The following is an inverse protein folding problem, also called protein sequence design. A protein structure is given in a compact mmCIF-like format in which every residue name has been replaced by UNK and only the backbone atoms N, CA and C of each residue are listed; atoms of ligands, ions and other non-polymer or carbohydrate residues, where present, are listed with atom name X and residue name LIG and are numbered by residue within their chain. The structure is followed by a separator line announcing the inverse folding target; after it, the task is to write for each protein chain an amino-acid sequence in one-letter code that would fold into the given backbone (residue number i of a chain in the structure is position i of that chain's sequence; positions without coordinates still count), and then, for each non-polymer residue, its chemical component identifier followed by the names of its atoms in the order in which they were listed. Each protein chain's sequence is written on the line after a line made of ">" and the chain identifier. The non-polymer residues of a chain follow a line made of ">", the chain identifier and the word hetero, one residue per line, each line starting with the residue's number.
data_IF_543631064512
#
_entry.id   IF_543631064512
#
_cell.length_a   1.000
_cell.length_b   1.000
_cell.length_c   1.000
_cell.angle_alpha   90.00
_cell.angle_beta   90.00
_cell.angle_gamma   90.00
#
_symmetry.space_group_name_H-M   'P 1'
#
loop_
_entity.id
_entity.type
_entity.pdbx_description
1 polymer ?
#
# COMPACT_ATOMS: atom_id res chain seq x y z
N UNK A 1 21.37 -17.33 -21.82
CA UNK A 1 21.17 -17.20 -20.35
C UNK A 1 20.19 -16.05 -20.07
N UNK A 2 18.95 -16.52 -19.24
CA UNK A 2 18.05 -15.61 -19.26
C UNK A 2 18.38 -14.44 -18.63
N UNK A 3 18.76 -13.29 -19.33
CA UNK A 3 18.97 -11.98 -18.16
C UNK A 3 18.08 -11.15 -17.04
N UNK A 4 16.67 -12.26 -17.26
CA UNK A 4 15.83 -11.44 -16.24
C UNK A 4 15.37 -12.25 -15.30
N UNK A 5 16.19 -12.68 -14.24
CA UNK A 5 15.94 -13.85 -13.04
C UNK A 5 15.62 -12.70 -11.63
N UNK A 6 15.74 -11.81 -12.02
CA UNK A 6 15.36 -10.66 -10.88
C UNK A 6 14.35 -9.99 -11.14
N UNK A 7 13.45 -9.76 -10.18
CA UNK A 7 12.49 -8.80 -9.85
C UNK A 7 13.03 -7.43 -10.22
N UNK A 8 11.59 -6.48 -11.01
CA UNK A 8 12.00 -5.01 -11.00
C UNK A 8 10.76 -4.49 -10.79
N UNK A 9 10.66 -3.16 -10.09
CA UNK A 9 10.19 -1.97 -10.42
C UNK A 9 8.84 -2.18 -11.52
N UNK A 10 7.52 -1.76 -11.65
CA UNK A 10 7.27 -1.93 -13.40
C UNK A 10 6.73 -0.71 -13.33
N UNK A 11 6.44 0.51 -12.70
CA UNK A 11 6.29 1.60 -12.94
C UNK A 11 4.52 1.65 -13.27
N UNK A 12 4.32 2.39 -13.56
CA UNK A 12 2.34 2.82 -14.13
C UNK A 12 2.04 1.57 -15.40
N UNK A 13 3.06 0.55 -15.51
CA UNK A 13 2.57 -0.55 -16.27
C UNK A 13 1.42 -1.26 -15.80
N UNK A 14 0.48 -2.00 -16.69
CA UNK A 14 -0.66 -2.45 -16.32
C UNK A 14 -0.24 -4.06 -15.76
N UNK A 15 -0.33 -4.51 -14.47
CA UNK A 15 -0.01 -5.29 -13.40
C UNK A 15 -0.79 -6.16 -13.16
N UNK A 16 -0.48 -7.67 -12.67
CA UNK A 16 -1.50 -8.27 -11.81
C UNK A 16 -0.59 -9.09 -11.34
N UNK A 17 -1.60 -9.11 -10.16
CA UNK A 17 -0.84 -10.37 -8.86
C UNK A 17 -1.25 -11.25 -8.71
N UNK A 18 0.10 -11.99 -8.78
CA UNK A 18 0.61 -13.71 -9.41
C UNK A 18 0.10 -14.62 -7.85
N UNK A 19 -0.14 -14.16 -6.92
CA UNK A 19 -0.02 -14.91 -5.62
C UNK A 19 0.11 -16.65 -5.74
N UNK A 20 0.62 -16.90 -5.27
CA UNK A 20 1.54 -18.63 -5.25
C UNK A 20 1.80 -18.87 -4.48
N UNK A 21 0.76 -19.61 -2.92
CA UNK A 21 0.83 -20.24 -2.03
C UNK A 21 1.39 -21.86 -1.91
N UNK A 22 1.55 -22.32 -3.22
CA UNK A 22 2.29 -23.09 -3.60
C UNK A 22 3.46 -23.38 -4.07
N UNK A 23 4.44 -22.53 -4.47
CA UNK A 23 5.18 -22.57 -5.40
C UNK A 23 5.11 -23.09 -6.60
N UNK A 24 3.97 -23.52 -7.25
CA UNK A 24 4.23 -24.45 -8.48
C UNK A 24 3.25 -23.75 -9.28
N UNK A 25 2.29 -22.82 -8.98
CA UNK A 25 1.25 -22.30 -10.14
C UNK A 25 2.30 -20.87 -11.31
N UNK A 26 3.51 -20.30 -10.99
CA UNK A 26 3.84 -19.84 -11.57
C UNK A 26 3.82 -20.12 -13.28
N UNK A 27 4.04 -20.74 -13.48
CA UNK A 27 4.52 -21.16 -15.21
C UNK A 27 2.99 -21.08 -15.82
N UNK A 28 1.66 -21.36 -15.15
CA UNK A 28 0.60 -21.19 -15.55
C UNK A 28 0.06 -19.80 -15.22
N UNK A 29 0.35 -19.11 -14.21
CA UNK A 29 -0.01 -17.84 -14.34
C UNK A 29 0.64 -16.78 -15.92
N UNK A 30 2.08 -17.83 -16.48
CA UNK A 30 2.74 -16.79 -17.17
C UNK A 30 2.35 -17.15 -18.52
N UNK A 31 1.64 -18.07 -18.80
CA UNK A 31 0.64 -18.70 -20.06
C UNK A 31 -0.60 -17.72 -20.11
N UNK A 32 -0.96 -17.96 -18.63
CA UNK A 32 -2.27 -16.65 -18.40
C UNK A 32 -2.38 -15.22 -18.84
N UNK A 33 -0.54 -14.86 -19.15
CA UNK A 33 -0.76 -13.28 -19.36
C UNK A 33 0.21 -13.14 -21.05
N UNK A 34 0.98 -14.57 -21.31
CA UNK A 34 1.64 -14.37 -22.71
C UNK A 34 0.38 -14.05 -23.50
N UNK A 35 1.32 -12.59 -24.45
CA UNK A 35 0.20 -12.18 -25.51
C UNK A 35 -0.55 -11.36 -24.61
N UNK A 36 -0.59 -10.67 -23.80
CA UNK A 36 -1.69 -9.18 -22.83
C UNK A 36 -0.86 -8.44 -22.88
N UNK A 37 -1.12 -7.42 -22.67
CA UNK A 37 -0.17 -5.95 -21.97
C UNK A 37 0.00 -6.00 -20.47
N UNK A 38 -0.32 -7.20 -20.07
CA UNK A 38 -0.32 -6.97 -18.68
C UNK A 38 1.74 -7.46 -17.94
N UNK A 39 2.17 -6.73 -17.02
CA UNK A 39 3.24 -7.65 -16.45
C UNK A 39 2.48 -8.27 -15.63
N UNK A 40 3.36 -9.39 -15.04
CA UNK A 40 3.05 -10.31 -13.92
C UNK A 40 3.97 -10.00 -12.28
N UNK A 41 3.18 -10.07 -11.33
CA UNK A 41 4.10 -9.83 -10.07
C UNK A 41 4.05 -11.66 -9.74
N UNK A 42 4.93 -11.80 -9.88
CA UNK A 42 5.24 -13.51 -10.12
C UNK A 42 5.39 -13.59 -8.35
N UNK A 43 6.00 -13.46 -7.59
CA UNK A 43 6.62 -13.98 -6.12
C UNK A 43 5.88 -12.35 -5.52
N UNK A 44 4.64 -12.70 -4.73
CA UNK A 44 3.63 -12.40 -3.94
C UNK A 44 2.88 -13.21 -2.89
N UNK A 45 3.23 -13.18 -1.54
CA UNK A 45 2.78 -13.42 -0.66
C UNK A 45 2.69 -12.31 0.57
N UNK A 46 1.40 -12.57 1.46
CA UNK A 46 0.97 -11.72 2.83
C UNK A 46 1.66 -12.56 3.54
N UNK A 47 2.76 -11.34 4.66
CA UNK A 47 2.94 -12.22 6.17
C UNK A 47 1.81 -13.10 6.79
N UNK A 48 1.00 -12.81 6.55
CA UNK A 48 -0.39 -14.40 7.18
C UNK A 48 -0.18 -15.25 6.52
N UNK A 49 -0.17 -15.48 5.03
CA UNK A 49 0.27 -16.30 4.34
C UNK A 49 1.55 -16.92 4.12
N UNK A 50 2.51 -15.79 4.31
CA UNK A 50 3.96 -16.98 5.05
C UNK A 50 3.70 -17.76 5.73
N UNK A 51 2.88 -17.06 6.90
CA UNK A 51 3.00 -18.06 8.20
C UNK A 51 2.09 -19.35 8.69
N UNK A 52 0.67 -19.33 7.82
CA UNK A 52 -0.01 -20.31 7.60
C UNK A 52 0.25 -21.24 6.45
N UNK A 53 1.69 -20.68 5.61
CA UNK A 53 2.06 -22.03 5.04
C UNK A 53 3.39 -22.22 5.38
N UNK A 54 3.67 -21.81 6.28
CA UNK A 54 5.23 -22.00 6.62
C UNK A 54 6.07 -21.88 6.36
N UNK A 55 5.94 -20.77 4.99
CA UNK A 55 7.04 -20.27 4.22
C UNK A 55 7.79 -19.12 4.64
N UNK A 56 9.24 -19.18 3.92
CA UNK A 56 10.10 -17.55 4.11
C UNK A 56 9.57 -16.91 2.83
N UNK A 57 10.07 -15.80 2.62
CA UNK A 57 9.94 -14.78 1.65
C UNK A 57 10.43 -15.16 0.12
N UNK A 58 12.19 -15.52 1.21
CA UNK A 58 12.78 -16.39 -0.26
C UNK A 58 12.24 -17.76 -0.93
N UNK A 59 11.71 -18.56 -0.23
CA UNK A 59 10.87 -19.57 -0.84
C UNK A 59 9.87 -18.71 -1.52
N UNK A 60 9.17 -17.97 -1.44
CA UNK A 60 8.47 -17.50 -2.58
C UNK A 60 9.13 -16.49 -3.95
N UNK A 61 10.10 -16.41 -3.61
CA UNK A 61 11.29 -15.18 -5.04
C UNK A 61 12.18 -16.54 -5.53
N UNK A 62 12.36 -17.63 -4.89
CA UNK A 62 13.23 -18.75 -5.76
C UNK A 62 11.76 -19.52 -6.37
N UNK A 63 10.84 -19.94 -6.30
CA UNK A 63 9.64 -20.65 -6.63
C UNK A 63 9.45 -19.65 -8.23
N UNK A 64 9.25 -18.07 -7.90
CA UNK A 64 9.41 -17.33 -9.41
C UNK A 64 10.17 -17.24 -10.11
N UNK A 65 11.20 -16.85 -9.91
CA UNK A 65 12.81 -17.31 -9.96
C UNK A 65 12.89 -18.46 -11.48
N UNK A 66 12.42 -19.65 -10.48
CA UNK A 66 12.54 -21.01 -10.85
C UNK A 66 11.77 -21.33 -11.98
N UNK A 67 10.36 -20.55 -12.47
CA UNK A 67 9.28 -20.86 -13.03
C UNK A 67 9.72 -19.52 -14.52
N UNK A 68 11.11 -18.12 -13.68
CA UNK A 68 11.12 -17.58 -14.90
C UNK A 68 11.96 -17.89 -15.84
N UNK A 69 13.50 -18.77 -14.99
CA UNK A 69 14.31 -19.34 -15.65
C UNK A 69 13.50 -20.46 -16.65
N UNK A 70 12.79 -21.41 -15.89
CA UNK A 70 12.35 -22.85 -16.84
C UNK A 70 11.40 -22.27 -18.11
N UNK A 71 10.56 -21.12 -17.94
CA UNK A 71 10.11 -20.79 -19.30
C UNK A 71 10.43 -19.94 -20.70
N UNK A 72 12.03 -19.36 -19.98
CA UNK A 72 12.62 -18.98 -20.33
C UNK A 72 11.87 -17.46 -20.48
N UNK A 73 11.21 -17.15 -19.57
CA UNK A 73 10.48 -15.32 -19.53
C UNK A 73 11.44 -14.14 -19.50
N UNK A 74 11.52 -13.44 -20.72
CA UNK A 74 11.98 -12.33 -20.40
C UNK A 74 11.38 -10.53 -20.75
N UNK A 75 9.67 -10.49 -20.63
CA UNK A 75 9.39 -9.71 -19.84
C UNK A 75 9.97 -9.47 -18.38
N UNK A 76 10.01 -7.64 -18.31
CA UNK A 76 10.05 -7.68 -16.80
C UNK A 76 8.87 -7.79 -16.15
N UNK A 77 9.40 -8.46 -14.64
CA UNK A 77 8.13 -9.27 -13.68
C UNK A 77 8.62 -8.16 -12.40
N UNK A 78 7.77 -8.76 -11.41
CA UNK A 78 7.36 -7.97 -10.02
C UNK A 78 7.64 -8.78 -8.98
N UNK A 79 8.07 -8.25 -7.96
CA UNK A 79 7.88 -8.86 -6.33
C UNK A 79 7.01 -8.05 -5.54
N UNK A 80 6.13 -8.32 -5.14
CA UNK A 80 5.01 -8.01 -4.13
C UNK A 80 5.08 -8.15 -2.92
N UNK A 81 5.47 -7.92 -1.35
CA UNK A 81 5.63 -7.65 -0.16
C UNK A 81 4.49 -7.47 0.50
N UNK A 82 3.76 -8.23 0.42
CA UNK A 82 1.78 -7.94 0.31
C UNK A 82 1.63 -7.69 1.96
N UNK A 83 0.11 -7.12 2.29
CA UNK A 83 0.01 -6.07 3.78
C UNK A 83 0.88 -6.62 4.71
N UNK A 84 1.87 -5.26 4.43
CA UNK A 84 3.64 -5.15 5.51
C UNK A 84 2.65 -4.35 6.48
N UNK A 85 2.66 -4.65 7.85
CA UNK A 85 2.27 -4.00 9.22
C UNK A 85 3.15 -3.71 9.64
N UNK A 86 4.60 -4.29 9.54
CA UNK A 86 5.69 -4.01 11.16
C UNK A 86 7.26 -3.36 10.45
N UNK A 87 8.04 -3.10 11.14
CA UNK A 87 9.21 -2.88 10.46
C UNK A 87 10.51 -4.17 10.56
N UNK A 88 9.53 -5.07 10.85
CA UNK A 88 10.17 -6.56 11.21
C UNK A 88 10.14 -6.94 9.99
N UNK A 89 9.18 -6.87 9.53
CA UNK A 89 8.45 -7.37 8.00
C UNK A 89 8.93 -6.80 6.93
N UNK A 90 9.03 -6.05 6.40
CA UNK A 90 9.55 -4.59 5.69
C UNK A 90 10.89 -4.94 5.25
N UNK A 91 11.76 -5.46 6.66
CA UNK A 91 13.27 -5.57 6.34
C UNK A 91 13.63 -7.03 6.03
N UNK A 92 12.66 -8.46 6.30
CA UNK A 92 12.45 -9.24 5.94
C UNK A 92 12.13 -9.46 4.51
N UNK A 93 11.19 -9.07 4.36
CA UNK A 93 11.19 -8.94 2.28
C UNK A 93 11.71 -8.50 1.65
N UNK A 94 12.62 -6.96 2.44
CA UNK A 94 13.78 -6.28 1.48
C UNK A 94 14.55 -6.96 1.25
N UNK A 95 14.99 -8.19 2.50
CA UNK A 95 16.46 -8.69 2.36
C UNK A 95 16.19 -9.72 1.17
N UNK A 96 14.98 -10.40 1.02
CA UNK A 96 14.58 -11.22 0.04
C UNK A 96 14.28 -10.80 -1.38
N UNK A 97 14.45 -9.82 -1.51
CA UNK A 97 14.87 -8.84 -2.91
C UNK A 97 13.86 -8.64 -3.28
N UNK A 98 12.78 -8.30 -2.47
CA UNK A 98 10.97 -7.93 -3.05
C UNK A 98 11.54 -6.44 -3.22
N UNK A 99 10.30 -6.06 -4.35
CA UNK A 99 10.88 -4.94 -5.30
C UNK A 99 9.34 -3.82 -5.23
N UNK A 100 8.13 -4.67 -4.71
CA UNK A 100 7.13 -3.77 -4.40
C UNK A 100 6.78 -4.09 -3.00
N UNK A 101 6.33 -3.04 -2.46
CA UNK A 101 5.87 -2.65 -0.48
C UNK A 101 4.37 -2.50 -0.36
N UNK A 102 3.27 -3.80 -0.46
CA UNK A 102 2.11 -3.35 -0.20
C UNK A 102 1.61 -2.64 1.73
N UNK A 103 1.55 -1.47 1.81
CA UNK A 103 1.51 -1.30 3.46
C UNK A 103 0.16 -1.17 3.96
N UNK A 104 0.07 -2.06 4.54
CA UNK A 104 -1.46 -2.52 5.19
C UNK A 104 -1.52 -1.47 6.70
N UNK A 105 -2.19 -0.57 6.64
CA UNK A 105 -2.24 0.79 7.95
C UNK A 105 -3.50 -0.13 8.72
N UNK A 106 -4.34 -0.86 8.32
CA UNK A 106 -5.85 -0.83 9.15
C UNK A 106 -6.00 -1.14 10.63
N UNK A 107 -4.57 -1.19 11.19
CA UNK A 107 -4.80 -1.27 12.58
C UNK A 107 -4.75 -0.28 13.37
N UNK A 108 -4.45 0.96 12.28
CA UNK A 108 -3.97 1.84 13.36
C UNK A 108 -5.38 3.14 12.17
N UNK A 109 -6.23 2.65 11.47
CA UNK A 109 -7.26 3.39 10.89
C UNK A 109 -8.66 3.28 12.24
N UNK A 110 -9.18 4.49 12.25
CA UNK A 110 -10.18 4.52 13.47
C UNK A 110 -11.89 3.66 12.80
N UNK A 111 -12.48 2.87 12.74
CA UNK A 111 -13.75 2.30 12.06
C UNK A 111 -14.31 3.01 13.07
N UNK A 112 -14.34 3.39 14.60
CA UNK A 112 -15.62 3.82 15.64
C UNK A 112 -15.98 5.47 15.04
N UNK A 113 -14.91 5.80 14.05
CA UNK A 113 -15.04 7.67 13.75
C UNK A 113 -16.62 7.90 13.30
N UNK A 114 -16.77 6.72 12.02
CA UNK A 114 -17.94 6.95 11.39
C UNK A 114 -19.64 6.70 12.34
N UNK A 115 -19.62 6.42 13.42
CA UNK A 115 -20.75 5.89 14.62
C UNK A 115 -20.17 7.58 15.89
N UNK A 116 -19.04 8.27 15.66
CA UNK A 116 -18.53 9.22 16.54
C UNK A 116 -19.42 10.62 16.30
N UNK A 117 -19.87 10.75 17.52
CA UNK A 117 -21.09 12.24 17.25
C UNK A 117 -19.91 13.37 17.00
N UNK A 118 -20.32 14.39 15.79
CA UNK A 118 -19.42 15.03 15.71
C UNK A 118 -18.70 16.61 16.84
N UNK A 119 -19.55 16.58 17.82
CA UNK A 119 -19.33 17.15 19.33
C UNK A 119 -18.17 16.75 19.77
N UNK A 120 -17.86 15.41 20.10
CA UNK A 120 -17.14 14.73 20.45
C UNK A 120 -15.67 14.83 20.05
N UNK A 121 -15.81 14.33 18.24
CA UNK A 121 -14.58 14.84 17.20
C UNK A 121 -14.02 16.25 17.66
N UNK A 122 -14.45 17.43 17.28
CA UNK A 122 -14.53 18.76 17.69
C UNK A 122 -13.59 19.02 19.07
N UNK A 123 -14.41 18.20 20.22
CA UNK A 123 -14.27 18.25 21.71
C UNK A 123 -12.46 17.15 21.26
N UNK A 124 -12.06 16.76 20.88
CA UNK A 124 -11.02 15.71 21.23
C UNK A 124 -9.88 15.96 19.59
N UNK A 125 -10.16 16.71 18.92
CA UNK A 125 -9.42 17.01 17.69
C UNK A 125 -8.19 17.83 18.53
N UNK A 126 -7.94 18.75 19.28
CA UNK A 126 -7.12 19.38 19.07
C UNK A 126 -6.08 18.70 19.62
N UNK A 127 -5.96 17.24 20.67
CA UNK A 127 -4.97 16.42 21.26
C UNK A 127 -4.75 15.49 20.03
N UNK A 128 -6.00 14.94 19.57
CA UNK A 128 -6.07 13.92 18.56
C UNK A 128 -5.05 14.66 17.36
N UNK A 129 -4.80 15.86 16.97
CA UNK A 129 -4.05 16.34 16.07
C UNK A 129 -2.68 16.80 16.90
N UNK A 130 -2.62 17.47 18.23
CA UNK A 130 -1.19 17.21 18.50
C UNK A 130 -0.44 15.76 18.18
N UNK A 131 -1.38 14.63 18.92
CA UNK A 131 -0.86 13.11 18.62
C UNK A 131 -0.22 13.07 17.20
N UNK A 132 -0.74 13.06 16.32
CA UNK A 132 -1.31 12.79 14.85
C UNK A 132 -0.25 13.85 14.33
N UNK A 133 0.57 14.93 14.94
CA UNK A 133 0.79 15.96 13.69
C UNK A 133 2.28 15.13 13.39
N UNK A 134 2.26 15.33 11.95
CA UNK A 134 3.20 14.89 10.73
C UNK A 134 4.07 16.07 10.62
N UNK A 135 3.54 17.80 10.55
CA UNK A 135 3.76 18.72 10.43
C UNK A 135 3.56 19.69 11.59
N UNK A 136 3.98 20.97 11.81
CA UNK A 136 3.49 22.15 12.07
C UNK A 136 1.90 22.47 11.72
N UNK A 137 1.20 22.18 10.71
CA UNK A 137 -0.17 23.23 10.53
C UNK A 137 -0.89 22.17 11.10
N UNK A 138 -1.73 22.87 11.26
CA UNK A 138 -3.32 22.57 11.73
C UNK A 138 -3.74 21.83 10.37
N UNK A 139 -4.34 20.30 10.85
CA UNK A 139 -5.32 19.54 9.13
C UNK A 139 -6.35 20.40 8.74
N UNK A 140 -7.28 20.15 9.83
CA UNK A 140 -8.74 21.40 9.90
C UNK A 140 -8.38 22.65 9.26
N UNK A 141 -7.24 23.56 9.66
CA UNK A 141 -7.31 24.92 9.27
C UNK A 141 -7.23 24.68 7.66
N UNK A 142 -6.07 23.79 7.26
CA UNK A 142 -5.25 23.30 6.42
C UNK A 142 -6.47 22.73 4.99
N UNK A 143 -7.64 21.98 5.43
CA UNK A 143 -8.56 21.48 4.23
C UNK A 143 -9.79 22.03 4.51
N UNK A 144 -10.35 22.73 5.24
CA UNK A 144 -11.23 23.30 5.57
C UNK A 144 -12.33 24.38 4.49
N UNK A 145 -12.89 24.12 3.91
CA UNK A 145 -13.25 25.38 2.49
C UNK A 145 -12.31 25.11 1.42
N UNK A 146 -11.58 24.02 1.45
CA UNK A 146 -10.77 24.17 0.13
C UNK A 146 -11.45 23.11 -0.83
N UNK A 147 -11.41 23.62 -2.04
CA UNK A 147 -12.32 23.10 -3.34
C UNK A 147 -11.07 22.29 -4.63
N UNK A 148 -10.81 21.39 -4.96
CA UNK A 148 -10.03 20.65 -5.57
C UNK A 148 -10.74 19.79 -6.90
N UNK A 149 -10.18 20.87 -8.44
CA UNK A 149 -10.41 20.36 -9.61
C UNK A 149 -9.70 19.13 -9.71
N UNK A 150 -10.93 17.92 -10.30
CA UNK A 150 -10.25 16.73 -10.56
C UNK A 150 -10.49 16.41 -12.10
N UNK A 151 -10.53 17.41 -12.90
CA UNK A 151 -10.64 17.25 -14.32
C UNK A 151 -11.85 17.10 -14.49
N UNK A 152 -12.04 15.55 -14.89
CA UNK A 152 -13.77 15.44 -15.83
C UNK A 152 -13.87 15.07 -14.82
N UNK A 153 -14.30 15.27 -13.61
CA UNK A 153 -15.38 14.23 -12.26
C UNK A 153 -15.33 15.86 -12.08
N UNK A 154 -16.54 15.38 -10.94
CA UNK A 154 -17.45 16.14 -10.29
C UNK A 154 -16.12 17.10 -8.97
N UNK A 155 -16.30 18.41 -8.27
CA UNK A 155 -15.07 18.72 -7.79
C UNK A 155 -15.74 18.51 -6.50
N UNK A 156 -14.55 17.96 -5.85
CA UNK A 156 -14.28 17.51 -4.64
C UNK A 156 -14.38 19.02 -3.17
N UNK A 157 -14.95 19.48 -2.31
CA UNK A 157 -14.72 20.18 -1.43
C UNK A 157 -14.76 20.07 0.23
N UNK A 158 -13.87 19.71 0.67
CA UNK A 158 -14.67 19.85 2.40
C UNK A 158 -15.08 21.26 2.81
N UNK A 159 -16.44 21.47 2.80
CA UNK A 159 -16.86 22.39 2.97
C UNK A 159 -18.15 21.70 4.17
N UNK A 160 -17.76 20.53 4.38
CA UNK A 160 -18.89 19.99 5.70
C UNK A 160 -17.88 19.84 6.90
N UNK A 161 -17.76 20.47 7.93
CA UNK A 161 -16.60 20.09 9.26
C UNK A 161 -16.84 18.60 9.59
N UNK A 162 -18.05 18.09 9.14
CA UNK A 162 -18.03 16.90 9.94
C UNK A 162 -17.26 15.46 9.31
N UNK A 163 -17.40 16.00 7.63
CA UNK A 163 -16.98 15.03 6.59
C UNK A 163 -15.28 14.77 7.32
N UNK A 164 -14.79 16.49 7.32
CA UNK A 164 -13.93 16.04 7.15
C UNK A 164 -12.86 16.26 8.64
N UNK A 165 -13.53 16.12 9.32
CA UNK A 165 -13.17 15.65 11.39
C UNK A 165 -13.46 14.21 11.19
N UNK A 166 -14.32 13.59 10.87
CA UNK A 166 -14.51 12.36 9.75
C UNK A 166 -12.65 11.59 9.58
N UNK A 167 -13.12 12.39 8.26
CA UNK A 167 -11.31 11.44 7.74
C UNK A 167 -10.03 11.59 8.48
N UNK A 168 -10.21 12.78 9.00
CA UNK A 168 -8.63 12.95 9.72
C UNK A 168 -8.71 11.89 10.79
N UNK A 169 -9.96 11.98 11.81
CA UNK A 169 -9.84 11.20 13.08
C UNK A 169 -9.73 9.47 12.44
N UNK A 170 -10.24 9.33 11.34
CA UNK A 170 -10.52 8.10 10.79
C UNK A 170 -9.02 7.80 10.27
N UNK A 171 -8.46 8.41 9.15
CA UNK A 171 -6.60 8.13 9.10
C UNK A 171 -5.60 8.57 8.86
N UNK A 172 -6.06 9.94 10.04
CA UNK A 172 -4.71 10.56 10.52
C UNK A 172 -3.74 9.38 11.04
N UNK A 173 -3.92 8.46 12.19
CA UNK A 173 -3.28 7.80 12.59
C UNK A 173 -2.50 6.31 11.11
N UNK A 174 -3.65 6.24 10.99
CA UNK A 174 -3.29 5.53 9.95
C UNK A 174 -2.01 6.04 9.03
N UNK A 175 -2.39 6.97 8.20
CA UNK A 175 -1.55 7.36 7.47
C UNK A 175 0.16 8.08 8.15
N UNK A 176 0.12 8.49 9.77
CA UNK A 176 1.27 8.34 10.67
C UNK A 176 2.35 7.00 10.29
N UNK A 177 1.24 5.86 10.50
CA UNK A 177 2.45 4.38 10.55
C UNK A 177 2.76 4.27 9.28
N UNK A 178 1.49 5.04 7.98
CA UNK A 178 1.99 4.39 6.81
C UNK A 178 3.76 5.34 6.40
N UNK A 179 3.67 6.68 6.66
CA UNK A 179 5.02 7.37 6.60
C UNK A 179 6.24 6.54 7.63
N UNK A 180 5.79 6.06 8.83
CA UNK A 180 6.86 5.30 9.60
C UNK A 180 7.26 4.02 8.40
N UNK A 181 6.45 3.37 8.04
CA UNK A 181 6.57 2.17 6.86
C UNK A 181 7.48 2.81 5.39
N UNK A 182 6.84 3.70 5.41
CA UNK A 182 7.71 4.31 3.87
C UNK A 182 9.39 4.11 4.21
N UNK A 183 9.69 5.45 5.71
CA UNK A 183 10.95 5.18 6.13
C UNK A 183 11.65 3.85 6.65
N UNK A 184 10.80 2.65 6.37
CA UNK A 184 11.76 1.86 7.05
C UNK A 184 11.98 1.12 5.76
N UNK A 185 11.21 1.33 4.38
CA UNK A 185 11.28 0.70 3.55
C UNK A 185 12.45 1.17 2.88
N UNK A 186 12.38 2.87 2.75
CA UNK A 186 13.73 3.44 1.97
C UNK A 186 14.80 3.00 2.79
N UNK A 187 14.93 2.76 4.29
CA UNK A 187 16.03 2.12 5.15
C UNK A 187 16.38 1.02 4.91
N UNK A 188 15.13 0.07 4.77
CA UNK A 188 15.90 -1.37 4.26
C UNK A 188 15.98 -1.60 2.72
N UNK A 189 15.58 -0.75 1.27
CA UNK A 189 15.91 -0.59 0.10
C UNK A 189 17.17 0.17 0.00
N UNK A 190 17.82 0.90 0.94
CA UNK A 190 19.00 2.08 0.21
C UNK A 190 18.72 2.66 -1.15
N UNK A 191 19.72 2.39 -1.50
CA UNK A 191 19.68 2.84 -3.10
C UNK A 191 18.66 1.68 -4.09
N UNK A 192 18.45 0.83 -3.86
CA UNK A 192 17.30 -0.25 -4.59
C UNK A 192 16.21 0.59 -5.08
N UNK A 193 15.85 1.02 -6.05
CA UNK A 193 14.78 1.14 -6.55
C UNK A 193 13.18 0.32 -5.94
N UNK A 194 11.88 1.35 -5.25
CA UNK A 194 11.33 0.39 -5.04
C UNK A 194 9.80 1.04 -5.23
N UNK A 195 8.67 0.28 -5.30
CA UNK A 195 7.16 0.55 -5.57
C UNK A 195 6.39 0.13 -4.13
N UNK A 196 5.40 1.49 -3.31
CA UNK A 196 4.36 1.52 -2.64
C UNK A 196 3.20 1.15 -3.40
N UNK A 197 2.10 0.27 -2.63
CA UNK A 197 0.73 0.39 -2.49
C UNK A 197 0.55 0.72 -1.01
N UNK A 198 -0.74 1.90 -0.85
CA UNK A 198 -1.21 2.04 0.49
C UNK A 198 -3.00 1.12 0.55
N UNK A 199 -2.59 0.09 0.98
CA UNK A 199 -3.85 -0.62 1.35
C UNK A 199 -5.05 -0.46 2.26
N UNK A 200 -5.74 0.11 1.95
CA UNK A 200 -6.83 0.73 2.55
C UNK A 200 -8.63 -0.41 2.43
N UNK A 201 -8.31 -1.39 1.87
CA UNK A 201 -9.12 -2.16 1.52
C UNK A 201 -9.76 -2.74 2.41
N UNK A 202 -9.49 -3.72 3.21
CA UNK A 202 -9.60 -4.38 4.49
C UNK A 202 -10.32 -3.62 6.02
N UNK A 203 -10.87 -2.49 5.80
CA UNK A 203 -11.66 -1.37 6.79
C UNK A 203 -13.00 -2.03 6.78
N UNK A 204 -13.91 -1.81 7.64
CA UNK A 204 -14.93 -1.89 8.34
C UNK A 204 -15.93 -1.16 7.87
N UNK A 205 -15.61 -0.01 6.84
CA UNK A 205 -16.61 0.95 6.53
C UNK A 205 -15.50 1.49 5.06
N UNK A 206 -16.27 1.37 3.97
CA UNK A 206 -15.71 2.15 2.51
C UNK A 206 -15.48 3.12 2.83
N UNK A 207 -14.16 3.70 2.07
CA UNK A 207 -13.34 4.73 2.19
C UNK A 207 -14.14 5.61 0.77
N UNK A 208 -14.67 6.70 1.16
CA UNK A 208 -15.33 7.42 0.61
C UNK A 208 -14.14 8.20 -0.26
N UNK A 209 -15.10 9.20 -1.46
CA UNK A 209 -14.01 9.94 -2.47
C UNK A 209 -13.25 11.05 -1.94
N UNK A 210 -13.90 11.89 -0.88
CA UNK A 210 -13.25 13.07 0.07
C UNK A 210 -12.33 12.25 0.82
N UNK A 211 -12.55 11.31 1.54
CA UNK A 211 -11.79 10.08 2.03
C UNK A 211 -10.59 9.87 1.89
N UNK A 212 -10.77 9.31 0.43
CA UNK A 212 -9.50 9.10 -0.62
C UNK A 212 -8.63 10.25 -0.72
N UNK A 213 -9.45 11.43 -1.41
CA UNK A 213 -8.69 12.43 -1.62
C UNK A 213 -8.00 13.33 -0.60
N UNK A 214 -8.17 13.08 1.19
CA UNK A 214 -7.55 13.49 1.93
C UNK A 214 -6.01 12.71 2.38
N UNK A 215 -6.09 11.04 1.75
CA UNK A 215 -5.28 10.31 2.04
C UNK A 215 -4.19 10.73 0.82
N UNK A 216 -4.45 10.99 0.06
CA UNK A 216 -3.73 11.02 -1.50
C UNK A 216 -3.39 12.18 -1.51
N UNK A 217 -3.77 13.28 -0.76
CA UNK A 217 -3.39 14.98 -0.30
C UNK A 217 -2.29 14.52 0.57
N UNK A 218 -2.56 13.91 1.72
CA UNK A 218 -1.59 14.12 2.93
C UNK A 218 -0.16 13.38 2.61
N UNK A 219 -0.46 11.95 1.27
CA UNK A 219 1.02 11.29 1.13
C UNK A 219 1.38 12.35 0.47
N UNK A 220 1.01 13.22 -0.56
CA UNK A 220 1.75 13.89 -1.77
C UNK A 220 2.55 14.87 -0.47
N UNK A 221 2.54 15.29 0.35
CA UNK A 221 3.38 16.47 1.07
C UNK A 221 4.50 16.14 1.82
#
# INVERSE_FOLDING_TARGET
>A
MTQNLKPSVLGLKRSFGFGDRLGLATLGHMDAISGTPYLGIFAQQSIRELNRTNRQPGDVMNAAVDAVEANSWTQPWGADADHLQTREDVFRMAEAGYTFFTIDPSDYVNNSTDLTEIEELKRTYKVFNSDNKFESTDLFEQYFGETYDLNNYEQLSFNDEAVLLKAIHKYGFALKHTKNMYNWICEACQDRPFEIELSVDETDTSTTPLEHLFIGLELKR
#
